data_IF_949652431348
#
_entry.id   IF_949652431348
#
_cell.length_a   1.000
_cell.length_b   1.000
_cell.length_c   1.000
_cell.angle_alpha   90.00
_cell.angle_beta   90.00
_cell.angle_gamma   90.00
#
_symmetry.space_group_name_H-M   'P 1'
#
loop_
_entity.id
_entity.type
_entity.pdbx_description
1 polymer ?
#
# COMPACT_ATOMS: atom_id res chain seq x y z
N UNK A 1 -3.31 -23.93 -37.43
CA UNK A 1 -3.39 -23.03 -36.12
C UNK A 1 -1.82 -23.26 -34.87
N UNK A 2 -1.69 -24.33 -34.71
CA UNK A 2 -0.77 -24.82 -33.79
C UNK A 2 0.61 -25.10 -34.21
N UNK A 3 0.44 -25.49 -35.57
CA UNK A 3 1.83 -26.07 -36.14
C UNK A 3 2.32 -24.61 -37.00
N UNK A 4 1.71 -23.53 -37.23
CA UNK A 4 2.00 -22.37 -37.69
C UNK A 4 2.60 -21.39 -37.01
N UNK A 5 2.41 -21.42 -35.19
CA UNK A 5 2.67 -20.77 -33.89
C UNK A 5 4.02 -21.05 -34.25
N UNK A 6 4.16 -22.70 -33.77
CA UNK A 6 5.58 -23.06 -33.78
C UNK A 6 6.58 -22.91 -34.70
N UNK A 7 6.05 -22.79 -35.98
CA UNK A 7 7.07 -22.74 -37.39
C UNK A 7 7.53 -21.15 -37.27
N UNK A 8 6.46 -19.88 -36.64
CA UNK A 8 6.67 -18.53 -36.14
C UNK A 8 7.68 -18.72 -35.08
N UNK A 9 7.69 -19.54 -34.26
CA UNK A 9 8.50 -19.23 -33.27
C UNK A 9 9.97 -19.79 -33.74
N UNK A 10 9.83 -20.66 -33.76
CA UNK A 10 11.19 -21.16 -34.89
C UNK A 10 11.85 -20.50 -36.24
N UNK A 11 11.02 -19.86 -36.66
CA UNK A 11 11.52 -18.98 -37.40
C UNK A 11 12.38 -17.58 -36.85
N UNK A 12 11.66 -17.07 -35.86
CA UNK A 12 11.84 -16.01 -35.11
C UNK A 12 13.48 -16.29 -34.15
N UNK A 13 13.33 -17.52 -33.83
CA UNK A 13 14.70 -18.27 -32.97
C UNK A 13 16.07 -18.27 -33.51
N UNK A 14 15.42 -18.71 -35.32
CA UNK A 14 16.75 -18.95 -36.00
C UNK A 14 16.70 -17.55 -37.10
N UNK A 15 16.12 -16.56 -36.70
CA UNK A 15 16.30 -14.99 -37.27
C UNK A 15 17.43 -14.45 -36.00
N UNK A 16 17.15 -14.91 -34.91
CA UNK A 16 17.96 -13.66 -33.76
C UNK A 16 18.90 -14.54 -33.45
N UNK A 17 19.67 -16.20 -33.96
CA UNK A 17 20.75 -16.82 -33.86
C UNK A 17 21.77 -16.48 -35.16
N UNK A 18 20.88 -16.14 -35.77
CA UNK A 18 21.63 -15.46 -37.55
C UNK A 18 22.24 -13.96 -36.97
N UNK A 19 21.54 -13.17 -36.35
CA UNK A 19 21.97 -12.17 -35.87
C UNK A 19 23.02 -12.14 -34.87
N UNK A 20 23.10 -12.93 -34.01
CA UNK A 20 24.10 -13.07 -33.06
C UNK A 20 25.32 -13.63 -33.80
N UNK A 21 25.41 -14.70 -34.80
CA UNK A 21 26.15 -15.31 -35.37
C UNK A 21 27.17 -14.20 -36.11
N UNK A 22 25.73 -13.15 -36.67
CA UNK A 22 27.02 -12.16 -37.87
C UNK A 22 27.73 -11.05 -37.24
N UNK A 23 26.81 -11.15 -35.59
CA UNK A 23 28.18 -9.73 -34.64
C UNK A 23 29.31 -10.62 -34.91
N UNK A 24 29.41 -12.05 -33.96
CA UNK A 24 30.36 -12.76 -33.96
C UNK A 24 31.24 -12.97 -35.49
N UNK A 25 30.88 -13.17 -36.27
CA UNK A 25 32.01 -13.60 -37.16
C UNK A 25 31.79 -11.84 -38.00
N UNK A 26 32.06 -10.91 -37.55
CA UNK A 26 32.52 -9.38 -38.16
C UNK A 26 33.45 -8.73 -37.33
N UNK A 27 34.29 -9.84 -36.95
CA UNK A 27 35.82 -9.76 -36.23
C UNK A 27 35.97 -8.69 -35.60
N UNK A 28 35.18 -7.71 -35.41
CA UNK A 28 35.55 -6.16 -34.98
C UNK A 28 35.11 -6.86 -33.35
N UNK A 29 35.71 -5.95 -32.09
CA UNK A 29 36.12 -6.40 -31.10
C UNK A 29 35.36 -5.31 -30.53
N UNK A 30 34.07 -5.94 -30.27
CA UNK A 30 32.91 -5.46 -29.29
C UNK A 30 33.77 -4.84 -28.15
N UNK A 31 33.85 -3.51 -28.37
CA UNK A 31 34.08 -2.95 -27.36
C UNK A 31 33.08 -2.59 -26.06
N UNK A 32 33.29 -3.48 -24.85
CA UNK A 32 32.42 -3.16 -23.92
C UNK A 32 32.91 -2.36 -23.20
N UNK A 33 32.28 -1.18 -23.03
CA UNK A 33 32.18 0.27 -22.38
C UNK A 33 33.19 0.17 -21.23
N UNK A 34 34.30 -0.16 -20.94
CA UNK A 34 34.83 -0.34 -19.58
C UNK A 34 34.71 0.20 -18.43
N UNK A 35 34.57 -0.51 -17.05
CA UNK A 35 34.25 -0.04 -15.75
C UNK A 35 33.03 1.40 -15.73
N UNK A 36 32.01 0.37 -16.09
CA UNK A 36 30.66 1.07 -14.71
C UNK A 36 31.05 -0.18 -13.77
N UNK A 37 31.52 0.61 -12.44
CA UNK A 37 31.19 -0.54 -11.22
C UNK A 37 30.08 -1.25 -11.16
N UNK A 38 30.37 -2.80 -10.99
CA UNK A 38 28.90 -3.59 -10.88
C UNK A 38 28.10 -2.51 -10.20
N UNK A 39 26.85 -2.14 -11.13
CA UNK A 39 25.66 -1.43 -10.38
C UNK A 39 25.40 -2.34 -9.50
N UNK A 40 25.16 -1.51 -8.26
CA UNK A 40 24.50 -2.33 -7.09
C UNK A 40 22.82 -2.78 -7.37
N UNK A 41 23.15 -4.52 -7.70
CA UNK A 41 21.81 -5.17 -8.41
C UNK A 41 21.86 -5.37 -7.33
N UNK A 42 20.92 -4.49 -6.07
CA UNK A 42 20.62 -4.78 -4.92
C UNK A 42 19.47 -6.01 -5.76
N UNK A 43 19.53 -7.32 -5.34
CA UNK A 43 17.90 -8.07 -6.02
C UNK A 43 17.04 -7.15 -5.46
N UNK A 44 16.26 -7.16 -6.10
CA UNK A 44 14.65 -6.35 -5.73
C UNK A 44 13.58 -7.87 -5.46
N UNK A 45 15.00 -8.03 -4.55
CA UNK A 45 14.10 -9.62 -3.95
C UNK A 45 12.48 -8.97 -3.52
N UNK A 46 11.43 -9.71 -4.32
CA UNK A 46 10.27 -9.40 -3.99
C UNK A 46 10.19 -10.13 -2.79
N UNK A 47 9.58 -9.52 -1.69
CA UNK A 47 9.98 -10.18 -0.54
C UNK A 47 8.31 -11.40 -0.73
N UNK A 48 9.01 -12.54 -0.75
CA UNK A 48 7.77 -13.47 -0.88
C UNK A 48 7.12 -13.30 1.09
N UNK A 49 6.01 -12.67 0.82
CA UNK A 49 5.25 -12.59 2.08
C UNK A 49 4.97 -14.16 2.27
N UNK A 50 5.43 -14.31 3.83
CA UNK A 50 5.20 -15.69 3.74
C UNK A 50 3.90 -14.94 4.78
N UNK A 51 2.55 -15.47 4.09
CA UNK A 51 1.56 -15.07 5.30
C UNK A 51 1.71 -17.32 5.91
N UNK A 52 1.74 -17.21 7.06
CA UNK A 52 2.02 -18.41 8.27
C UNK A 52 0.17 -18.72 7.77
N UNK A 53 -0.02 -19.97 7.11
CA UNK A 53 -1.38 -20.78 7.21
C UNK A 53 -1.26 -21.16 8.69
N UNK A 54 -2.26 -21.15 9.49
CA UNK A 54 -2.15 -21.46 10.95
C UNK A 54 -2.35 -23.23 10.95
N UNK A 55 -1.15 -23.47 12.00
CA UNK A 55 -1.65 -24.83 12.05
C UNK A 55 -2.54 -25.56 12.55
N UNK A 56 -3.33 -26.62 12.26
CA UNK A 56 -4.37 -26.89 12.53
C UNK A 56 -4.53 -27.36 13.88
N UNK A 57 -5.46 -26.11 15.11
CA UNK A 57 -4.80 -26.44 16.34
C UNK A 57 -6.82 -27.56 17.03
N UNK A 58 -6.99 -28.25 17.45
CA UNK A 58 -7.80 -29.13 18.22
C UNK A 58 -8.21 -28.53 19.49
N UNK A 59 -8.80 -27.21 18.74
CA UNK A 59 -10.10 -25.95 19.55
C UNK A 59 -10.38 -25.77 18.81
N UNK A 60 -12.13 -24.94 19.26
CA UNK A 60 -12.97 -24.29 18.37
C UNK A 60 -13.17 -22.77 18.69
N UNK A 61 -11.67 -21.96 18.25
CA UNK A 61 -11.61 -20.72 17.63
C UNK A 61 -10.14 -20.43 17.37
N UNK A 62 -10.37 -20.46 15.63
CA UNK A 62 -9.34 -20.05 14.88
C UNK A 62 -9.50 -18.50 14.68
N UNK A 63 -8.36 -17.62 14.79
CA UNK A 63 -8.36 -16.36 14.41
C UNK A 63 -8.03 -16.75 13.13
N UNK A 64 -9.01 -16.06 11.67
CA UNK A 64 -9.00 -16.96 10.79
C UNK A 64 -7.84 -15.66 9.87
N UNK A 65 -7.19 -16.17 8.89
CA UNK A 65 -5.86 -15.64 8.06
C UNK A 65 -5.81 -13.98 8.41
N UNK A 66 -5.03 -13.15 9.45
CA UNK A 66 -5.18 -11.89 10.00
C UNK A 66 -3.79 -11.64 9.52
N UNK A 67 -3.48 -10.40 8.34
CA UNK A 67 -2.05 -9.95 8.09
C UNK A 67 -1.51 -10.46 9.66
N UNK A 68 -0.23 -11.14 9.15
CA UNK A 68 0.79 -11.03 10.07
C UNK A 68 0.94 -9.41 10.87
N UNK A 69 0.74 -9.06 11.76
CA UNK A 69 1.54 -7.84 12.59
C UNK A 69 2.70 -7.04 12.11
N UNK A 70 3.42 -8.04 11.81
CA UNK A 70 4.51 -7.51 11.12
C UNK A 70 4.44 -6.61 10.03
N UNK A 71 3.96 -7.67 9.14
CA UNK A 71 3.37 -6.87 7.51
C UNK A 71 2.74 -5.99 7.74
N UNK A 72 1.62 -5.78 8.37
CA UNK A 72 0.67 -4.33 8.77
C UNK A 72 2.01 -3.70 8.65
N UNK A 73 2.52 -3.80 9.70
CA UNK A 73 3.37 -2.44 10.39
C UNK A 73 4.58 -1.89 9.24
N UNK A 74 4.91 -3.35 8.26
CA UNK A 74 5.53 -2.96 7.15
C UNK A 74 4.62 -1.67 6.06
N UNK A 75 4.06 -2.00 5.56
CA UNK A 75 2.99 -1.34 4.89
C UNK A 75 2.80 -0.25 5.36
N UNK A 76 2.46 0.34 6.40
CA UNK A 76 2.41 1.63 7.43
C UNK A 76 3.46 2.21 7.54
N UNK A 77 5.09 1.21 7.52
CA UNK A 77 6.19 2.00 7.74
C UNK A 77 6.45 2.76 6.21
N UNK A 78 6.39 1.79 5.41
CA UNK A 78 6.51 2.53 3.92
C UNK A 78 5.73 3.60 3.72
N UNK A 79 4.32 3.91 4.35
CA UNK A 79 3.35 4.67 3.74
C UNK A 79 3.98 6.05 4.65
N UNK A 80 4.62 5.93 6.22
CA UNK A 80 4.80 6.44 7.06
C UNK A 80 6.38 7.51 6.01
N UNK A 81 7.10 7.09 5.84
CA UNK A 81 8.08 7.03 5.21
C UNK A 81 8.03 7.63 3.56
N UNK A 82 7.52 7.49 3.13
CA UNK A 82 6.75 8.10 1.68
C UNK A 82 6.38 9.56 2.22
N UNK A 83 5.23 9.48 3.08
CA UNK A 83 4.63 10.56 3.15
C UNK A 83 5.77 11.76 3.94
N UNK A 84 6.89 11.45 4.85
CA UNK A 84 7.84 12.31 5.06
C UNK A 84 8.47 12.69 4.15
N UNK A 85 8.82 11.78 3.29
CA UNK A 85 9.27 12.07 1.80
C UNK A 85 8.99 13.06 0.67
N UNK A 86 7.51 13.28 1.00
CA UNK A 86 6.75 14.09 0.15
C UNK A 86 7.07 15.24 0.51
N UNK A 87 6.66 15.93 2.26
CA UNK A 87 6.38 16.53 3.13
C UNK A 87 8.09 17.22 2.63
N UNK A 88 9.26 16.96 2.64
CA UNK A 88 10.48 17.45 1.66
C UNK A 88 10.51 17.97 0.41
N UNK A 89 9.72 17.37 0.01
CA UNK A 89 9.84 18.01 -1.75
C UNK A 89 8.54 18.64 -1.92
N UNK A 90 8.18 19.64 -1.55
CA UNK A 90 6.53 20.35 -1.42
C UNK A 90 6.54 20.96 -3.00
N UNK A 91 7.64 21.28 -3.59
CA UNK A 91 7.60 21.37 -5.20
C UNK A 91 6.87 20.78 -6.06
N UNK A 92 6.88 19.45 -5.86
CA UNK A 92 6.66 18.49 -6.49
C UNK A 92 4.74 18.24 -6.26
N UNK A 93 4.33 18.38 -4.81
CA UNK A 93 2.92 18.06 -3.88
C UNK A 93 2.09 19.11 -4.25
N UNK A 94 2.48 20.22 -3.83
CA UNK A 94 1.80 21.00 -3.09
C UNK A 94 0.18 21.19 -4.13
N UNK A 95 0.29 20.91 -5.26
CA UNK A 95 -1.03 21.29 -6.03
C UNK A 95 -1.63 20.15 -6.96
N UNK A 96 -0.97 18.94 -5.91
CA UNK A 96 -1.33 17.79 -5.94
C UNK A 96 -2.76 17.53 -5.22
N UNK A 97 -3.66 16.70 -6.63
CA UNK A 97 -4.99 16.07 -5.91
C UNK A 97 -4.94 14.62 -4.78
N UNK A 98 -5.74 14.39 -4.40
CA UNK A 98 -5.95 13.39 -3.60
C UNK A 98 -5.53 11.58 -4.05
N UNK A 99 -6.37 11.77 -5.38
CA UNK A 99 -5.93 10.64 -6.72
C UNK A 99 -4.58 10.68 -6.81
N UNK A 100 -3.42 11.53 -6.98
CA UNK A 100 -2.47 11.94 -7.71
C UNK A 100 -1.47 11.42 -6.42
N UNK A 101 -2.07 12.17 -5.11
CA UNK A 101 -0.94 11.50 -4.33
C UNK A 101 -1.11 10.04 -3.35
N UNK A 102 -2.39 9.66 -3.58
CA UNK A 102 -2.60 8.41 -3.72
C UNK A 102 -1.83 7.17 -4.56
N UNK A 103 -1.82 7.60 -5.99
CA UNK A 103 -1.28 6.88 -6.71
C UNK A 103 0.77 6.94 -6.73
N UNK A 104 1.23 7.99 -5.89
CA UNK A 104 2.56 7.83 -5.95
C UNK A 104 2.62 6.77 -4.31
N UNK A 105 1.55 6.84 -3.61
CA UNK A 105 2.02 5.80 -2.85
C UNK A 105 1.33 4.29 -2.58
N UNK A 106 1.01 4.15 -3.93
CA UNK A 106 0.76 2.59 -4.81
C UNK A 106 1.74 2.38 -5.92
N UNK A 107 2.68 3.16 -5.75
CA UNK A 107 3.97 3.19 -6.94
C UNK A 107 5.05 2.37 -5.90
N UNK A 108 4.72 3.43 -4.61
CA UNK A 108 5.69 2.65 -3.61
C UNK A 108 5.68 1.67 -2.96
N UNK A 109 4.14 1.10 -2.89
CA UNK A 109 4.19 0.08 -2.70
C UNK A 109 4.02 -1.21 -3.56
N UNK A 110 3.94 -1.03 -4.72
CA UNK A 110 3.65 -1.87 -6.02
C UNK A 110 5.37 -2.95 -5.80
N UNK A 111 6.33 -2.88 -5.75
CA UNK A 111 7.59 -3.10 -5.80
C UNK A 111 7.25 -3.99 -4.77
N UNK A 112 6.57 -4.38 -3.49
CA UNK A 112 6.66 -4.67 -2.39
C UNK A 112 5.70 -5.84 -2.22
N UNK A 113 4.53 -5.80 -2.83
CA UNK A 113 3.31 -6.74 -2.94
C UNK A 113 3.23 -7.11 -3.55
N UNK A 114 2.40 -8.06 -4.00
CA UNK A 114 2.18 -8.87 -4.84
C UNK A 114 0.99 -7.92 -6.06
N UNK A 115 -0.05 -7.41 -5.36
CA UNK A 115 -1.28 -6.38 -5.90
C UNK A 115 -1.60 -5.50 -4.92
N UNK A 116 -1.11 -4.84 -5.73
CA UNK A 116 -1.57 -3.34 -4.93
C UNK A 116 -2.32 -2.59 -5.85
N UNK A 117 -3.58 -1.65 -5.56
CA UNK A 117 -4.11 -1.38 -6.49
C UNK A 117 -5.29 -0.41 -6.08
N UNK A 118 -5.25 0.97 -7.05
CA UNK A 118 -6.17 2.02 -6.70
C UNK A 118 -7.46 1.81 -6.80
N UNK A 119 -8.47 2.18 -6.45
CA UNK A 119 -10.31 2.68 -6.72
C UNK A 119 -10.64 1.59 -7.07
N UNK A 120 -10.11 0.29 -6.69
CA UNK A 120 -11.16 -0.84 -6.49
C UNK A 120 -12.74 -0.86 -5.57
N UNK A 121 -13.68 -1.23 -6.15
CA UNK A 121 -14.78 -1.34 -5.68
C UNK A 121 -14.36 -2.28 -4.60
N UNK A 122 -14.87 -2.55 -3.10
CA UNK A 122 -14.91 -3.30 -2.15
C UNK A 122 -16.72 -3.37 -1.03
N UNK A 123 -17.09 -4.57 -1.12
CA UNK A 123 -18.31 -4.22 -0.67
C UNK A 123 -18.90 -3.88 -0.86
N UNK A 124 -19.42 -2.42 -1.17
CA UNK A 124 -19.92 -1.08 -1.19
C UNK A 124 -19.36 0.28 -1.71
N UNK A 125 -18.19 0.45 -2.10
CA UNK A 125 -17.50 1.82 -2.86
C UNK A 125 -16.09 1.50 -3.16
N UNK A 126 -15.52 3.04 -3.40
CA UNK A 126 -14.62 2.99 -3.95
C UNK A 126 -13.52 2.89 -3.01
N UNK A 127 -12.00 2.14 -2.25
CA UNK A 127 -11.18 2.58 -1.83
C UNK A 127 -10.09 3.22 -2.61
N UNK A 128 -9.51 4.06 -1.72
CA UNK A 128 -8.14 4.83 -2.24
C UNK A 128 -7.15 3.57 -2.41
N UNK A 129 -6.49 3.11 -1.67
CA UNK A 129 -5.53 1.78 -1.98
C UNK A 129 -6.10 0.36 -1.16
N UNK A 130 -5.78 -0.16 -1.82
CA UNK A 130 -6.14 -2.05 -1.54
C UNK A 130 -4.96 -2.74 -1.74
N UNK A 131 -4.38 -3.89 -0.71
CA UNK A 131 -3.66 -4.35 -1.36
C UNK A 131 -3.79 -5.87 -0.98
N UNK A 132 -4.05 -6.91 -2.19
CA UNK A 132 -4.07 -8.11 -1.38
C UNK A 132 -3.13 -9.22 -2.05
N UNK A 133 -3.42 -10.14 -0.80
CA UNK A 133 -2.25 -11.51 -1.56
C UNK A 133 -3.01 -12.79 -1.44
N UNK A 134 -2.71 -13.47 -2.36
CA UNK A 134 -3.58 -14.76 -2.61
C UNK A 134 -5.13 -14.91 -3.13
N UNK A 135 -5.56 -13.68 -3.36
CA UNK A 135 -6.97 -13.31 -2.98
C UNK A 135 -7.76 -12.90 -2.51
N UNK A 136 -7.03 -12.04 -1.23
CA UNK A 136 -7.13 -12.02 0.23
C UNK A 136 -7.25 -10.69 0.18
N UNK A 137 -7.79 -9.76 0.82
CA UNK A 137 -7.66 -8.30 0.74
C UNK A 137 -6.91 -8.12 2.39
N UNK A 138 -6.42 -7.81 2.61
CA UNK A 138 -4.79 -7.87 3.43
C UNK A 138 -4.62 -6.40 4.17
N UNK A 139 -4.99 -5.42 3.50
CA UNK A 139 -5.06 -4.53 4.07
C UNK A 139 -5.76 -3.05 3.09
N UNK A 140 -6.10 -1.87 3.72
CA UNK A 140 -7.25 -0.93 3.16
C UNK A 140 -6.54 0.50 3.62
N UNK A 141 -6.62 1.12 2.60
CA UNK A 141 -6.37 2.57 3.13
C UNK A 141 -6.77 3.48 2.52
N UNK A 142 -7.83 4.73 3.48
CA UNK A 142 -8.28 5.55 2.64
C UNK A 142 -7.34 7.00 2.10
N UNK A 143 -7.29 7.63 1.18
CA UNK A 143 -6.69 9.08 1.34
C UNK A 143 -7.38 10.70 1.39
N UNK A 144 -7.50 11.34 2.46
CA UNK A 144 -7.68 11.84 2.21
C UNK A 144 -7.33 13.78 2.88
N UNK A 145 -7.62 14.83 2.45
CA UNK A 145 -7.32 16.05 2.69
C UNK A 145 -8.29 16.23 4.34
N UNK A 146 -7.19 16.97 5.41
CA UNK A 146 -8.15 17.34 6.37
C UNK A 146 -9.06 18.53 6.11
N UNK A 147 -10.18 18.70 6.00
CA UNK A 147 -11.23 19.60 6.06
C UNK A 147 -11.70 20.10 6.94
N UNK A 148 -11.53 19.14 8.61
CA UNK A 148 -12.38 19.44 10.00
C UNK A 148 -12.85 18.02 9.86
N UNK A 149 -13.21 18.26 11.28
CA UNK A 149 -13.16 16.41 12.02
C UNK A 149 -14.40 15.71 11.69
N UNK A 150 -15.80 16.77 11.19
CA UNK A 150 -17.22 16.02 10.19
C UNK A 150 -16.52 15.41 9.25
N UNK A 151 -15.74 16.13 8.25
CA UNK A 151 -15.24 15.17 7.08
C UNK A 151 -14.32 14.12 7.49
N UNK A 152 -13.78 14.28 8.49
CA UNK A 152 -13.12 13.56 9.18
C UNK A 152 -13.16 12.42 9.54
N UNK A 153 -14.83 12.34 10.51
CA UNK A 153 -15.64 11.08 10.83
C UNK A 153 -16.31 10.27 9.46
N UNK A 154 -16.80 11.50 8.59
CA UNK A 154 -17.23 10.70 7.16
C UNK A 154 -16.30 9.50 6.13
N UNK A 155 -14.82 10.06 6.70
CA UNK A 155 -14.14 9.30 6.29
C UNK A 155 -14.00 7.69 7.14
N UNK A 156 -13.96 8.24 8.49
CA UNK A 156 -14.13 6.33 9.08
C UNK A 156 -15.26 6.01 9.09
N UNK A 157 -16.18 6.81 8.71
CA UNK A 157 -17.45 5.76 8.46
C UNK A 157 -17.41 5.36 7.12
N UNK A 158 -16.77 5.92 5.99
CA UNK A 158 -16.32 5.48 4.66
C UNK A 158 -15.46 4.14 4.33
N UNK A 159 -14.68 3.94 5.31
CA UNK A 159 -13.75 3.30 5.79
C UNK A 159 -14.32 1.81 6.09
N UNK A 160 -14.97 2.45 7.54
CA UNK A 160 -15.50 0.88 8.10
C UNK A 160 -16.78 0.09 7.12
N UNK A 161 -17.34 1.25 6.74
CA UNK A 161 -18.02 0.82 5.25
C UNK A 161 -18.05 -0.42 4.47
N UNK A 162 -16.84 0.02 3.88
CA UNK A 162 -15.85 -1.19 2.75
C UNK A 162 -15.38 -2.04 3.02
N UNK A 163 -14.98 -2.13 5.04
CA UNK A 163 -14.51 -3.37 5.38
C UNK A 163 -15.31 -4.06 5.34
N UNK A 164 -15.28 -5.69 5.16
CA UNK A 164 -15.47 -6.99 5.05
C UNK A 164 -15.60 -7.41 6.70
N UNK A 165 -16.05 -8.59 7.30
CA UNK A 165 -15.89 -9.06 8.67
C UNK A 165 -14.33 -10.15 8.55
N UNK A 166 -13.91 -9.98 7.41
CA UNK A 166 -12.41 -10.45 7.03
C UNK A 166 -11.33 -9.51 7.29
N UNK A 167 -11.94 -8.28 6.93
CA UNK A 167 -10.80 -6.63 6.70
C UNK A 167 -10.71 -6.74 8.44
N UNK A 168 -9.61 -6.89 9.10
CA UNK A 168 -9.12 -6.31 10.25
C UNK A 168 -7.68 -5.18 10.67
N UNK A 169 -7.68 -4.89 9.65
CA UNK A 169 -6.07 -4.00 9.53
C UNK A 169 -6.74 -2.48 8.34
N UNK A 170 -6.63 -1.54 8.82
CA UNK A 170 -7.25 -0.67 7.80
C UNK A 170 -6.07 1.04 8.32
N UNK A 171 -5.98 2.23 7.51
CA UNK A 171 -5.25 3.09 7.37
C UNK A 171 -6.06 4.31 6.87
N UNK A 172 -5.93 5.28 7.61
CA UNK A 172 -6.54 6.35 6.61
C UNK A 172 -4.76 7.41 6.77
N UNK A 173 -4.84 8.09 5.22
CA UNK A 173 -3.47 8.74 4.74
C UNK A 173 -4.14 10.23 5.05
N UNK A 174 -4.05 10.88 6.06
CA UNK A 174 -4.31 12.28 5.96
C UNK A 174 -3.35 13.13 5.63
N UNK A 175 -3.90 14.02 4.73
CA UNK A 175 -3.58 15.68 3.89
C UNK A 175 -3.59 16.54 4.68
N UNK A 176 -2.40 17.25 5.31
CA UNK A 176 -2.76 18.88 6.01
C UNK A 176 -2.34 20.11 4.98
N UNK A 177 -3.15 20.54 5.15
CA UNK A 177 -3.07 21.87 4.10
C UNK A 177 -2.74 23.13 4.89
N UNK A 178 -3.50 23.02 5.87
CA UNK A 178 -3.77 24.10 7.01
C UNK A 178 -2.01 24.83 7.31
N UNK A 179 -1.65 26.16 7.48
CA UNK A 179 -0.66 26.75 8.04
C UNK A 179 0.00 25.80 9.37
N UNK A 180 -1.03 25.45 10.45
CA UNK A 180 -0.31 24.54 11.20
C UNK A 180 -0.99 23.06 11.42
N UNK A 181 0.52 22.60 11.88
CA UNK A 181 0.41 20.84 11.89
C UNK A 181 -0.77 20.61 13.54
N UNK A 182 0.03 21.12 14.41
CA UNK A 182 -0.22 20.72 15.77
C UNK A 182 -2.08 20.76 15.99
N UNK A 183 -2.70 21.73 15.87
CA UNK A 183 -4.12 22.24 16.16
C UNK A 183 -4.73 20.59 15.45
N UNK A 184 -4.17 20.52 13.98
CA UNK A 184 -5.10 19.73 13.46
C UNK A 184 -4.91 17.86 14.43
N UNK A 185 -3.44 17.66 14.53
CA UNK A 185 -3.10 16.27 15.23
C UNK A 185 -4.01 16.50 17.07
N UNK A 186 -3.87 17.58 17.43
CA UNK A 186 -4.89 17.39 18.46
C UNK A 186 -6.26 17.63 18.47
N UNK A 187 -6.64 18.40 17.41
CA UNK A 187 -8.21 17.51 17.24
C UNK A 187 -8.47 16.29 16.95
N UNK A 188 -7.32 15.61 15.74
CA UNK A 188 -7.91 14.46 15.55
C UNK A 188 -7.94 13.14 16.39
N UNK A 189 -6.71 13.37 17.44
CA UNK A 189 -6.76 13.04 18.59
C UNK A 189 -7.64 13.24 19.98
N UNK A 190 -8.13 14.09 20.08
CA UNK A 190 -9.33 14.35 21.15
C UNK A 190 -10.66 13.77 20.90
N UNK A 191 -10.82 14.37 19.30
CA UNK A 191 -12.37 14.00 18.56
C UNK A 191 -12.48 12.76 18.14
N UNK A 192 -11.75 11.84 17.49
CA UNK A 192 -11.71 10.47 17.13
C UNK A 192 -12.19 9.60 18.49
N UNK A 193 -12.06 9.75 19.66
CA UNK A 193 -12.84 8.93 20.23
C UNK A 193 -13.94 8.86 21.03
N UNK A 194 -14.49 10.09 20.00
CA UNK A 194 -16.06 10.27 20.57
C UNK A 194 -16.78 9.47 19.16
N UNK A 195 -15.90 9.26 17.99
CA UNK A 195 -16.74 8.14 17.18
C UNK A 195 -17.37 7.16 17.18
N UNK A 196 -18.56 7.10 17.01
CA UNK A 196 -19.82 5.94 17.49
C UNK A 196 -19.15 4.23 17.56
N UNK A 197 -17.63 4.44 16.50
CA UNK A 197 -17.18 2.91 16.04
C UNK A 197 -16.59 2.76 17.08
N UNK A 198 -15.57 4.09 17.91
CA UNK A 198 -14.47 4.02 18.67
C UNK A 198 -14.19 2.90 19.62
N UNK A 199 -13.37 1.77 19.77
CA UNK A 199 -13.07 0.97 20.80
C UNK A 199 -11.85 1.70 21.82
N UNK A 200 -11.05 1.44 21.50
CA UNK A 200 -10.14 1.80 22.07
C UNK A 200 -8.61 2.86 21.02
N UNK A 201 -7.67 3.63 22.34
CA UNK A 201 -6.63 4.13 21.54
C UNK A 201 -5.42 3.23 22.05
N UNK A 202 -4.30 3.55 21.31
CA UNK A 202 -3.28 2.91 21.24
C UNK A 202 -2.03 3.82 21.44
N UNK A 203 -2.35 5.35 21.26
CA UNK A 203 -1.20 6.02 21.13
C UNK A 203 -0.66 6.16 19.89
N UNK A 204 0.53 7.55 20.07
CA UNK A 204 1.48 7.47 18.59
C UNK A 204 2.24 6.32 18.71
N UNK A 205 2.91 6.19 17.55
CA UNK A 205 4.18 5.85 16.89
C UNK A 205 5.03 6.81 16.79
N UNK A 206 4.83 7.57 16.11
CA UNK A 206 5.47 8.89 15.56
C UNK A 206 5.02 10.14 15.67
N UNK A 207 5.58 11.30 15.08
CA UNK A 207 4.78 12.44 15.03
C UNK A 207 3.60 12.28 13.69
N UNK A 208 2.45 12.67 14.08
CA UNK A 208 1.61 12.75 12.94
C UNK A 208 1.07 11.18 12.65
N UNK A 209 1.54 9.80 13.54
CA UNK A 209 1.29 8.88 13.10
C UNK A 209 0.65 8.35 14.40
N UNK A 210 -1.08 7.70 14.83
CA UNK A 210 -1.61 7.22 15.66
C UNK A 210 -2.06 6.30 15.33
N UNK A 211 -2.40 5.61 16.34
CA UNK A 211 -2.90 4.05 16.50
C UNK A 211 -4.03 3.50 17.11
N UNK A 212 -5.15 3.26 16.77
CA UNK A 212 -6.79 3.37 17.35
C UNK A 212 -7.43 1.79 17.46
N UNK A 213 -8.48 1.37 17.66
CA UNK A 213 -9.16 0.13 17.27
C UNK A 213 -10.11 0.97 17.12
N UNK A 214 -11.38 0.52 16.21
CA UNK A 214 -12.68 0.41 16.27
C UNK A 214 -13.33 -1.01 15.60
N UNK A 215 -14.76 -0.88 15.81
CA UNK A 215 -15.69 -1.84 15.62
C UNK A 215 -16.14 -1.79 14.37
N UNK A 216 -16.37 -2.52 13.16
CA UNK A 216 -17.18 -2.60 12.01
C UNK A 216 -18.69 -1.74 12.35
N UNK A 217 -18.90 -1.65 11.17
CA UNK A 217 -20.51 -0.68 11.46
C UNK A 217 -21.33 -1.65 11.55
N UNK A 218 -21.66 -2.69 10.80
CA UNK A 218 -22.28 -3.93 10.84
C UNK A 218 -22.24 -5.02 11.64
N UNK A 219 -20.78 -5.14 12.22
CA UNK A 219 -21.11 -6.46 13.37
C UNK A 219 -19.75 -5.82 14.11
N UNK A 220 -20.82 -4.71 15.52
CA UNK A 220 -19.98 -4.93 17.19
C UNK A 220 -18.87 -5.70 17.38
N UNK A 221 -19.06 -7.06 17.03
CA UNK A 221 -18.00 -8.40 17.31
C UNK A 221 -16.96 -7.88 17.02
N UNK A 222 -16.65 -7.64 15.88
CA UNK A 222 -15.60 -7.30 15.29
C UNK A 222 -14.60 -5.95 15.34
N UNK A 223 -13.26 -6.52 15.92
CA UNK A 223 -12.13 -5.14 15.96
C UNK A 223 -11.46 -5.33 14.52
N UNK A 224 -11.39 -3.63 13.97
CA UNK A 224 -10.55 -3.14 13.37
C UNK A 224 -9.35 -2.34 13.74
N UNK A 225 -8.26 -2.28 13.48
CA UNK A 225 -6.88 -1.33 13.70
C UNK A 225 -7.02 -0.83 12.58
N UNK A 226 -7.07 0.14 13.55
CA UNK A 226 -7.01 1.51 12.20
C UNK A 226 -5.62 3.05 12.70
N UNK A 227 -4.47 2.76 11.61
CA UNK A 227 -3.92 3.56 11.69
C UNK A 227 -3.76 5.37 11.03
N UNK A 228 -4.03 5.73 12.14
CA UNK A 228 -4.32 7.69 11.09
C UNK A 228 -2.86 8.40 10.97
N UNK A 229 -2.12 8.40 10.01
CA UNK A 229 -0.97 8.97 9.19
C UNK A 229 -1.29 10.15 8.97
N UNK A 230 -1.12 11.00 9.11
CA UNK A 230 -1.27 12.80 8.88
C UNK A 230 0.35 13.01 8.68
N UNK A 231 0.14 13.99 7.74
CA UNK A 231 1.48 14.45 6.33
C UNK A 231 0.99 16.28 6.21
N UNK A 232 2.09 16.83 6.46
CA UNK A 232 1.92 18.33 5.98
C UNK A 232 2.17 18.39 4.82
N UNK A 233 1.06 19.33 3.89
CA UNK A 233 1.64 19.35 2.76
C UNK A 233 1.37 21.02 2.67
N UNK A 234 2.18 21.87 2.55
CA UNK A 234 2.63 23.34 2.41
C UNK A 234 2.00 23.85 0.83
#
# INVERSE_FOLDING_TARGET
MEKETQQLVQARKAYILKQENLVASLGVPVRKAGQVPPTFSIPITKKNIIVKKPDAPTSPFMPEPTLDEEVYQEILKIIYETGIEMERHPSIYRDKDEETLRDHFIMVLSPHFESVTGETFNKSGKTDILIRHEKQNIFIAECKFWKGIKIFYDTIDQLLGYLTWRDSKAAIVCFVKNKELDPVLKTIEQEIVKHSCFIKYYGKKEEGWFMFEFHLKDDPTRSVKLAVLCFHFP
#
